data_IF_209431159514
#
_entry.id   IF_209431159514
#
_cell.length_a   1.000
_cell.length_b   1.000
_cell.length_c   1.000
_cell.angle_alpha   90.00
_cell.angle_beta   90.00
_cell.angle_gamma   90.00
#
_symmetry.space_group_name_H-M   'P 1'
#
loop_
_entity.id
_entity.type
_entity.pdbx_description
1 polymer ?
#
# COMPACT_ATOMS: atom_id res chain seq x y z
N UNK A 1 8.03 -3.20 -11.39
CA UNK A 1 7.89 -2.14 -10.41
C UNK A 1 9.11 -1.13 -10.33
N UNK A 2 9.02 0.09 -10.93
CA UNK A 2 9.96 0.89 -10.77
C UNK A 2 10.28 1.54 -9.15
N UNK A 3 11.61 1.17 -9.17
CA UNK A 3 12.15 1.51 -7.95
C UNK A 3 12.01 3.18 -7.82
N UNK A 4 11.58 3.66 -7.33
CA UNK A 4 11.54 5.17 -6.36
C UNK A 4 12.32 5.43 -5.51
N UNK A 5 13.61 5.84 -6.04
CA UNK A 5 14.71 6.19 -4.97
C UNK A 5 13.83 7.65 -4.31
N UNK A 6 14.20 7.78 -2.87
CA UNK A 6 14.36 8.59 -1.99
C UNK A 6 12.82 9.60 -1.90
N UNK A 7 11.54 8.71 -2.28
CA UNK A 7 10.45 9.07 -1.91
C UNK A 7 9.71 7.87 -1.14
N UNK A 8 8.55 8.40 -0.19
CA UNK A 8 7.85 7.27 0.25
C UNK A 8 6.63 6.77 -0.65
N UNK A 9 6.28 5.44 -0.21
CA UNK A 9 5.25 4.72 -0.82
C UNK A 9 4.30 5.26 -0.22
N UNK A 10 3.34 5.85 -0.95
CA UNK A 10 1.91 6.38 -0.34
C UNK A 10 0.61 5.54 -0.40
N UNK A 11 0.30 4.95 0.54
CA UNK A 11 -1.04 4.04 0.93
C UNK A 11 -1.87 4.28 1.29
N UNK A 12 -3.41 4.26 0.49
CA UNK A 12 -4.59 4.07 1.34
C UNK A 12 -5.38 3.31 1.32
N UNK A 13 -6.12 3.03 3.04
CA UNK A 13 -6.31 1.74 3.23
C UNK A 13 -7.51 1.88 4.17
N UNK A 14 -8.35 3.41 3.94
CA UNK A 14 -9.77 3.56 4.27
C UNK A 14 -10.70 3.03 3.87
N UNK A 15 -10.75 2.04 3.58
CA UNK A 15 -12.11 0.87 2.78
C UNK A 15 -12.19 -0.26 3.32
N UNK A 16 -12.80 0.14 4.67
CA UNK A 16 -13.08 -0.82 6.02
C UNK A 16 -14.22 -1.21 5.94
N UNK A 17 -15.20 -0.92 5.06
CA UNK A 17 -16.88 -0.85 4.93
C UNK A 17 -17.57 0.30 5.62
N UNK A 18 -17.69 1.25 4.99
CA UNK A 18 -18.43 2.26 5.62
C UNK A 18 -19.70 2.06 5.16
N UNK A 19 -20.53 2.86 5.64
CA UNK A 19 -22.26 2.74 5.11
C UNK A 19 -22.08 3.71 3.86
N UNK A 20 -21.53 4.43 3.48
CA UNK A 20 -21.45 5.54 2.54
C UNK A 20 -21.03 4.94 1.14
N UNK A 21 -20.46 3.69 1.41
CA UNK A 21 -20.47 3.23 -0.33
C UNK A 21 -18.62 2.92 -0.56
N UNK A 22 -18.40 2.90 -1.60
CA UNK A 22 -17.45 3.36 -2.25
C UNK A 22 -16.85 4.44 -3.47
N UNK A 23 -15.61 5.14 -3.28
CA UNK A 23 -15.75 6.71 -4.02
C UNK A 23 -15.04 5.86 -5.54
N UNK A 24 -15.74 5.87 -7.02
CA UNK A 24 -15.12 6.04 -7.93
C UNK A 24 -13.42 6.65 -8.61
N UNK A 25 -12.66 5.80 -9.07
CA UNK A 25 -11.76 6.51 -9.61
C UNK A 25 -11.66 6.94 -10.80
N UNK A 26 -11.15 8.24 -11.01
CA UNK A 26 -10.76 8.87 -12.37
C UNK A 26 -10.55 7.61 -13.60
N UNK A 27 -10.81 8.31 -14.62
CA UNK A 27 -10.81 7.55 -15.57
C UNK A 27 -9.52 6.83 -16.24
N UNK A 28 -8.93 8.37 -16.30
CA UNK A 28 -7.23 8.21 -16.30
C UNK A 28 -6.65 7.60 -15.16
N UNK A 29 -6.42 6.69 -15.54
CA UNK A 29 -4.80 6.54 -14.56
C UNK A 29 -3.76 7.08 -14.06
N UNK A 30 -3.29 7.87 -12.81
CA UNK A 30 -2.04 8.60 -12.86
C UNK A 30 -0.82 7.63 -12.90
N UNK A 31 -0.08 7.58 -13.65
CA UNK A 31 1.14 7.28 -13.99
C UNK A 31 1.85 6.92 -12.37
N UNK A 32 1.84 7.71 -10.71
CA UNK A 32 2.29 7.67 -9.74
C UNK A 32 0.80 6.61 -9.36
N UNK A 33 -0.10 5.86 -9.50
CA UNK A 33 -0.94 4.99 -8.69
C UNK A 33 -0.15 3.60 -9.31
N UNK A 34 0.22 2.80 -8.31
CA UNK A 34 0.42 0.97 -8.80
C UNK A 34 -0.48 0.18 -8.59
N UNK A 35 -1.57 -0.02 -7.85
CA UNK A 35 -2.28 -0.26 -7.81
C UNK A 35 -3.85 0.43 -7.12
N UNK A 36 -4.91 0.17 -7.36
CA UNK A 36 -5.85 0.59 -7.19
C UNK A 36 -6.78 -0.11 -6.86
N UNK A 37 -7.96 -0.31 -6.12
CA UNK A 37 -8.91 -1.19 -5.67
C UNK A 37 -10.14 -0.73 -5.14
N UNK A 38 -11.64 -0.73 -5.51
CA UNK A 38 -12.59 0.13 -4.71
C UNK A 38 -13.08 -1.26 -3.75
N UNK A 39 -12.64 -2.20 -3.72
CA UNK A 39 -12.64 -3.27 -2.48
C UNK A 39 -12.92 -3.07 -1.00
N UNK A 40 -13.93 -3.44 -0.15
CA UNK A 40 -14.10 -3.57 1.12
C UNK A 40 -12.72 -4.51 1.51
N UNK A 41 -11.68 -4.18 2.46
CA UNK A 41 -10.89 -4.90 2.61
C UNK A 41 -10.07 -4.12 4.35
N UNK A 42 -8.94 -5.00 4.16
CA UNK A 42 -8.22 -4.42 5.07
C UNK A 42 -6.83 -4.94 5.24
N UNK A 43 -5.16 -4.04 5.55
CA UNK A 43 -4.40 -4.30 5.23
C UNK A 43 -3.53 -4.75 6.24
N UNK A 44 -2.58 -6.03 5.68
CA UNK A 44 -1.62 -6.39 6.51
C UNK A 44 -0.17 -6.14 6.47
N UNK A 45 0.20 -5.33 7.32
CA UNK A 45 1.61 -4.80 7.30
C UNK A 45 2.67 -5.97 8.50
N UNK A 46 3.77 -6.33 8.43
CA UNK A 46 5.15 -6.94 8.59
C UNK A 46 5.81 -6.95 8.49
N UNK A 47 6.71 -5.86 9.77
CA UNK A 47 7.90 -5.48 9.28
C UNK A 47 9.02 -6.76 9.89
N UNK A 48 9.74 -7.23 8.52
CA UNK A 48 10.74 -8.27 9.25
C UNK A 48 12.17 -7.63 9.68
N UNK A 49 12.40 -6.40 9.33
CA UNK A 49 13.89 -6.33 9.77
C UNK A 49 13.75 -4.80 9.32
N UNK A 50 15.31 -4.00 9.43
CA UNK A 50 14.95 -2.26 9.65
C UNK A 50 15.10 -1.91 8.30
N UNK A 51 15.01 -3.06 6.99
CA UNK A 51 15.14 -2.68 5.66
C UNK A 51 14.03 -3.21 5.04
N UNK A 52 13.37 -3.96 5.35
CA UNK A 52 12.18 -4.80 4.92
C UNK A 52 10.78 -5.15 5.92
N UNK A 53 9.63 -4.67 5.33
CA UNK A 53 8.51 -4.78 5.07
C UNK A 53 7.74 -5.60 4.36
N UNK A 54 6.94 -6.41 4.48
CA UNK A 54 5.85 -6.61 3.34
C UNK A 54 4.31 -6.23 3.55
N UNK A 55 3.82 -6.04 2.36
CA UNK A 55 2.32 -5.43 2.47
C UNK A 55 1.44 -6.80 1.78
N UNK A 56 0.17 -6.84 2.55
CA UNK A 56 -1.10 -7.30 1.44
C UNK A 56 -2.16 -6.76 1.67
N UNK A 57 -2.73 -6.50 0.79
CA UNK A 57 -3.99 -5.73 0.91
C UNK A 57 -4.96 -7.31 0.65
N UNK A 58 -6.15 -7.35 1.59
CA UNK A 58 -7.17 -8.44 1.87
C UNK A 58 -8.60 -7.96 1.42
N UNK A 59 -9.22 -8.25 0.14
CA UNK A 59 -10.69 -7.89 0.01
C UNK A 59 -11.45 -9.19 0.63
N UNK A 60 -12.44 -7.89 1.88
CA UNK A 60 -13.25 -8.51 2.33
C UNK A 60 -14.51 -9.43 1.06
N UNK A 61 -14.87 -8.15 -0.15
CA UNK A 61 -15.54 -8.55 -1.05
C UNK A 61 -15.17 -9.71 -1.86
N UNK A 62 -13.79 -10.40 -2.09
CA UNK A 62 -14.09 -11.83 -2.35
C UNK A 62 -13.33 -12.80 -1.43
N UNK A 63 -14.12 -12.90 -0.54
CA UNK A 63 -14.18 -13.85 0.60
C UNK A 63 -12.71 -13.76 1.32
N UNK A 64 -11.97 -12.78 1.54
CA UNK A 64 -10.41 -12.87 2.12
C UNK A 64 -9.39 -13.06 0.94
N UNK A 65 -9.73 -13.21 -0.10
CA UNK A 65 -8.29 -13.17 -1.14
C UNK A 65 -7.44 -11.89 -0.74
N UNK A 66 -6.13 -12.03 -1.37
CA UNK A 66 -5.20 -11.04 -1.11
C UNK A 66 -4.93 -10.26 -2.71
N UNK A 67 -5.28 -9.11 -3.02
CA UNK A 67 -5.80 -8.36 -3.85
C UNK A 67 -4.49 -8.02 -4.55
N UNK A 68 -3.39 -7.36 -3.66
CA UNK A 68 -2.10 -6.84 -3.93
C UNK A 68 -1.21 -6.87 -2.59
N UNK A 69 0.07 -7.51 -3.09
CA UNK A 69 0.69 -7.95 -2.44
C UNK A 69 3.05 -7.00 -2.89
N UNK A 70 3.45 -6.73 -1.92
CA UNK A 70 4.76 -5.92 -2.02
C UNK A 70 5.63 -5.86 -1.19
N UNK A 71 6.74 -5.81 -0.98
CA UNK A 71 7.75 -5.88 -0.26
C UNK A 71 8.45 -4.37 -0.54
N UNK A 72 8.48 -3.74 0.72
CA UNK A 72 8.83 -2.33 0.81
C UNK A 72 10.34 -2.63 1.18
N UNK A 73 11.09 -2.05 0.51
CA UNK A 73 12.64 -2.58 0.82
C UNK A 73 13.42 -0.70 0.95
N UNK A 74 13.37 -0.37 2.02
CA UNK A 74 14.38 0.89 2.42
C UNK A 74 15.98 0.42 1.49
N UNK A 75 16.56 1.64 0.77
CA UNK A 75 17.92 1.86 0.92
C UNK A 75 18.74 1.67 1.92
N UNK A 76 18.43 2.14 3.17
CA UNK A 76 19.21 2.85 4.74
C UNK A 76 18.12 2.47 5.70
N UNK A 77 18.78 1.56 6.62
CA UNK A 77 18.50 1.29 7.56
C UNK A 77 17.46 2.35 8.55
N UNK A 78 18.37 3.87 8.32
CA UNK A 78 17.77 4.87 9.03
C UNK A 78 17.31 5.85 8.48
N UNK A 79 16.52 6.88 8.38
CA UNK A 79 16.38 7.78 7.64
C UNK A 79 17.52 9.06 7.69
N UNK A 80 17.48 9.70 6.86
CA UNK A 80 19.01 10.38 6.81
C UNK A 80 18.65 11.59 7.75
N UNK A 81 17.68 12.09 8.55
CA UNK A 81 17.37 12.78 9.74
C UNK A 81 18.33 12.36 10.93
N UNK A 82 18.39 11.02 10.81
CA UNK A 82 18.46 10.39 12.03
C UNK A 82 19.77 10.79 12.20
N UNK A 83 21.05 10.96 11.82
CA UNK A 83 22.07 11.05 11.68
C UNK A 83 23.09 12.52 11.63
N UNK A 84 21.29 13.62 12.43
CA UNK A 84 21.82 14.95 12.62
C UNK A 84 21.62 15.09 14.48
#
# INVERSE_FOLDING_TARGET
MRRLHGAPVHIVTGSAGCQEGRDHFLNTEPRWSAFRSQDFGYTKLKVYNKTHAYMEQVSVDLEGEIIDSFWMTKDKPRPAFAEL
#
